data_IF_231814433150
#
_entry.id   IF_231814433150
#
_cell.length_a   1.000
_cell.length_b   1.000
_cell.length_c   1.000
_cell.angle_alpha   90.00
_cell.angle_beta   90.00
_cell.angle_gamma   90.00
#
_symmetry.space_group_name_H-M   'P 1'
#
loop_
_entity.id
_entity.type
_entity.pdbx_description
1 polymer ?
#
# COMPACT_ATOMS: atom_id res chain seq x y z
N UNK A 1 24.40 -54.04 -12.58
CA UNK A 1 24.55 -53.37 -11.75
C UNK A 1 24.21 -52.18 -12.51
N UNK A 2 25.11 -52.00 -13.54
CA UNK A 2 25.42 -50.67 -14.13
C UNK A 2 23.91 -50.37 -15.01
N UNK A 3 23.08 -50.62 -15.17
CA UNK A 3 21.62 -49.69 -15.73
C UNK A 3 20.73 -49.43 -14.52
N UNK A 4 21.35 -49.69 -13.13
CA UNK A 4 20.77 -49.00 -12.37
C UNK A 4 20.83 -47.75 -11.86
N UNK A 5 22.00 -47.63 -12.23
CA UNK A 5 23.26 -46.38 -11.82
C UNK A 5 22.91 -45.15 -12.91
N UNK A 6 22.65 -45.71 -13.99
CA UNK A 6 22.03 -45.06 -15.42
C UNK A 6 20.97 -43.93 -15.21
N UNK A 7 20.01 -44.93 -15.00
CA UNK A 7 18.82 -44.38 -14.15
C UNK A 7 18.14 -43.56 -13.21
N UNK A 8 19.40 -43.52 -12.14
CA UNK A 8 19.58 -42.52 -11.08
C UNK A 8 20.33 -41.29 -11.18
N UNK A 9 20.75 -41.29 -12.43
CA UNK A 9 21.54 -40.38 -13.25
C UNK A 9 21.05 -39.14 -14.17
N UNK A 10 20.13 -40.36 -14.69
CA UNK A 10 18.90 -39.37 -15.60
C UNK A 10 18.21 -38.78 -15.09
N UNK A 11 17.30 -39.49 -13.64
CA UNK A 11 16.49 -38.71 -12.67
C UNK A 11 17.31 -37.65 -11.77
N UNK A 12 18.65 -37.80 -11.98
CA UNK A 12 18.99 -36.49 -11.08
C UNK A 12 19.21 -35.04 -11.90
N UNK A 13 19.28 -35.40 -13.81
CA UNK A 13 19.35 -34.37 -14.33
C UNK A 13 17.92 -33.70 -15.11
N UNK A 14 17.18 -34.62 -14.79
CA UNK A 14 16.00 -33.87 -15.44
C UNK A 14 15.08 -32.71 -13.97
N UNK A 15 15.86 -33.01 -12.93
CA UNK A 15 15.19 -32.00 -11.58
C UNK A 15 15.80 -30.90 -12.11
N UNK A 16 16.77 -30.41 -12.48
CA UNK A 16 17.71 -29.08 -12.78
C UNK A 16 17.25 -27.87 -13.46
N UNK A 17 16.21 -28.16 -14.07
CA UNK A 17 15.45 -27.10 -15.25
C UNK A 17 14.38 -25.86 -15.08
N UNK A 18 14.21 -25.98 -13.43
CA UNK A 18 13.24 -24.97 -13.68
C UNK A 18 13.39 -23.91 -13.35
N UNK A 19 14.11 -23.25 -13.78
CA UNK A 19 14.56 -21.74 -14.10
C UNK A 19 13.24 -20.68 -14.23
N UNK A 20 12.58 -20.47 -12.64
CA UNK A 20 11.94 -19.36 -12.64
C UNK A 20 12.52 -17.98 -12.98
N UNK A 21 12.73 -17.52 -13.96
CA UNK A 21 12.95 -16.75 -14.77
C UNK A 21 12.53 -15.50 -13.75
N UNK A 22 13.48 -14.99 -12.75
CA UNK A 22 13.40 -13.63 -11.81
C UNK A 22 13.13 -12.50 -12.65
N UNK A 23 13.17 -11.28 -12.78
CA UNK A 23 13.28 -10.11 -13.29
C UNK A 23 14.93 -9.56 -13.08
N UNK A 24 15.26 -9.96 -14.33
CA UNK A 24 17.06 -8.96 -14.09
C UNK A 24 16.87 -7.63 -14.34
N UNK A 25 17.70 -7.28 -13.59
CA UNK A 25 17.65 -5.54 -13.23
C UNK A 25 16.45 -4.49 -13.37
N UNK A 26 15.79 -4.57 -11.97
CA UNK A 26 14.05 -4.05 -12.42
C UNK A 26 14.62 -2.65 -13.00
N UNK A 27 14.02 -1.50 -13.54
CA UNK A 27 13.84 -0.58 -13.62
C UNK A 27 11.97 -0.10 -13.19
N UNK A 28 11.60 0.88 -12.57
CA UNK A 28 10.71 1.07 -12.44
C UNK A 28 9.99 2.55 -12.39
N UNK A 29 9.08 2.90 -12.72
CA UNK A 29 8.39 4.57 -13.19
C UNK A 29 6.87 4.17 -12.18
N UNK A 30 6.66 4.92 -11.41
CA UNK A 30 5.92 4.16 -10.32
C UNK A 30 5.31 5.81 -9.98
N UNK A 31 3.59 5.88 -10.01
CA UNK A 31 2.87 6.69 -9.67
C UNK A 31 1.94 6.86 -8.67
N UNK A 32 2.05 7.10 -7.73
CA UNK A 32 1.49 7.29 -6.29
C UNK A 32 0.35 8.45 -6.34
N UNK A 33 -1.08 7.58 -5.63
CA UNK A 33 -1.94 8.14 -5.47
C UNK A 33 -2.31 8.12 -3.94
N UNK A 34 -3.29 8.96 -3.42
CA UNK A 34 -3.73 8.97 -2.10
C UNK A 34 -4.52 9.72 -1.72
N UNK A 35 -5.74 9.68 -1.30
CA UNK A 35 -6.70 9.99 -0.63
C UNK A 35 -6.42 10.98 0.56
N UNK A 36 -6.76 12.81 0.13
CA UNK A 36 -6.34 13.72 1.65
C UNK A 36 -7.46 14.53 2.67
N UNK A 37 -8.77 13.82 2.07
CA UNK A 37 -9.73 13.72 2.39
C UNK A 37 -10.48 13.83 3.32
N UNK A 38 -10.32 13.14 4.78
CA UNK A 38 -11.46 11.90 5.67
C UNK A 38 -12.73 12.54 5.96
N UNK A 39 -12.88 13.70 5.68
CA UNK A 39 -14.32 14.03 5.95
C UNK A 39 -15.34 14.15 5.24
N UNK A 40 -15.08 13.76 3.72
CA UNK A 40 -15.76 12.80 2.98
C UNK A 40 -15.82 11.29 3.12
N UNK A 41 -14.45 10.95 2.81
CA UNK A 41 -14.40 9.26 2.55
C UNK A 41 -14.27 8.48 4.08
N UNK A 42 -14.67 7.39 4.08
CA UNK A 42 -15.14 6.73 5.16
C UNK A 42 -13.26 5.79 5.46
N UNK A 43 -12.56 5.70 3.71
CA UNK A 43 -11.58 5.05 4.05
C UNK A 43 -10.46 6.27 3.17
N UNK A 44 -9.18 6.09 3.52
CA UNK A 44 -7.97 6.22 3.05
C UNK A 44 -7.70 5.59 2.09
N UNK A 45 -7.76 5.37 0.84
CA UNK A 45 -7.50 4.80 -0.36
C UNK A 45 -6.14 5.35 -0.47
N UNK A 46 -5.29 4.19 -0.58
CA UNK A 46 -3.86 4.23 -1.15
C UNK A 46 -3.92 3.61 -2.62
N UNK A 47 -2.69 4.06 -3.44
CA UNK A 47 -2.89 3.41 -4.92
C UNK A 47 -1.61 3.63 -5.45
N UNK A 48 -0.95 2.77 -5.96
CA UNK A 48 0.09 2.53 -6.42
C UNK A 48 0.23 2.20 -7.94
N UNK A 49 0.72 2.60 -9.12
CA UNK A 49 0.79 2.38 -10.02
C UNK A 49 2.53 2.10 -10.54
N UNK A 50 2.84 1.34 -11.50
CA UNK A 50 4.01 1.17 -11.33
C UNK A 50 4.40 0.32 -13.06
N UNK A 51 5.49 0.62 -13.74
CA UNK A 51 5.26 -0.29 -15.01
C UNK A 51 6.74 -0.80 -14.43
N UNK A 52 6.95 -2.07 -14.58
CA UNK A 52 7.93 -2.73 -14.77
C UNK A 52 8.55 -3.26 -16.04
N UNK A 53 10.26 -2.77 -16.60
CA UNK A 53 10.75 -3.26 -17.20
C UNK A 53 11.99 -4.10 -16.83
N UNK A 54 12.13 -5.04 -17.03
CA UNK A 54 13.19 -5.82 -17.32
C UNK A 54 14.21 -6.19 -18.50
N UNK A 55 15.09 -6.68 -18.28
CA UNK A 55 16.65 -6.85 -19.54
C UNK A 55 16.08 -8.18 -20.22
N UNK A 56 14.99 -9.37 -19.34
CA UNK A 56 14.70 -10.67 -19.88
C UNK A 56 13.21 -10.48 -20.10
N UNK A 57 12.52 -11.58 -21.00
CA UNK A 57 11.59 -11.74 -21.69
C UNK A 57 10.41 -12.08 -20.59
N UNK A 58 9.58 -11.40 -19.85
CA UNK A 58 8.84 -11.83 -18.80
C UNK A 58 7.87 -12.79 -19.27
N UNK A 59 7.09 -13.85 -18.95
CA UNK A 59 6.14 -15.07 -19.27
C UNK A 59 4.76 -13.78 -19.16
N UNK A 60 3.69 -13.58 -19.67
CA UNK A 60 2.84 -13.20 -20.10
C UNK A 60 2.01 -13.28 -19.08
N UNK A 61 2.12 -14.38 -17.94
CA UNK A 61 1.40 -13.92 -17.03
C UNK A 61 2.04 -13.52 -15.28
N UNK A 62 2.78 -12.50 -15.66
CA UNK A 62 3.97 -12.95 -13.98
C UNK A 62 3.57 -11.90 -13.19
N UNK A 63 2.73 -12.60 -11.91
CA UNK A 63 2.20 -12.26 -11.59
C UNK A 63 3.05 -11.37 -10.06
N UNK A 64 2.51 -10.49 -9.16
CA UNK A 64 3.84 -9.87 -8.44
C UNK A 64 2.88 -9.45 -7.35
N UNK A 65 3.78 -9.96 -6.42
CA UNK A 65 2.73 -9.61 -5.10
C UNK A 65 3.58 -8.43 -4.16
N UNK A 66 2.54 -7.70 -3.14
CA UNK A 66 3.47 -6.40 -2.44
C UNK A 66 3.07 -6.91 -1.07
N UNK A 67 3.82 -6.20 -0.40
CA UNK A 67 4.00 -6.43 1.36
C UNK A 67 4.07 -4.88 1.66
N UNK A 68 2.97 -4.53 2.79
CA UNK A 68 3.14 -2.48 3.02
C UNK A 68 3.06 -2.91 4.64
N UNK A 69 3.19 -2.35 5.68
CA UNK A 69 3.68 -2.53 6.86
C UNK A 69 3.41 -4.05 7.48
N UNK A 70 4.04 -4.79 6.94
CA UNK A 70 3.99 -6.25 6.97
C UNK A 70 2.58 -7.14 6.16
N UNK A 71 1.64 -6.28 5.75
CA UNK A 71 0.50 -7.10 5.49
C UNK A 71 0.50 -7.01 4.44
N UNK A 72 0.11 -8.59 3.43
CA UNK A 72 0.21 -8.88 1.91
C UNK A 72 -0.83 -8.17 1.17
N UNK A 73 -0.33 -8.31 0.24
CA UNK A 73 -1.16 -7.51 -0.92
C UNK A 73 -0.88 -8.26 -2.23
N UNK A 74 -1.98 -8.22 -3.37
CA UNK A 74 -1.42 -8.78 -4.24
C UNK A 74 -1.26 -7.27 -5.68
N UNK A 75 0.12 -7.47 -6.37
CA UNK A 75 -0.11 -6.22 -7.44
C UNK A 75 -1.53 -6.81 -8.29
N UNK A 76 -2.52 -6.04 -9.03
CA UNK A 76 -2.98 -5.92 -9.58
C UNK A 76 -2.58 -5.96 -11.02
N UNK A 77 -2.62 -6.41 -11.88
CA UNK A 77 -2.39 -6.38 -13.45
C UNK A 77 -3.39 -5.24 -14.27
N UNK A 78 -3.29 -3.77 -14.40
CA UNK A 78 -3.55 -3.01 -15.44
C UNK A 78 -3.47 -3.00 -16.97
N UNK A 79 -2.35 -3.37 -17.44
CA UNK A 79 -1.93 -3.74 -18.73
C UNK A 79 -0.96 -4.62 -19.03
N UNK A 80 0.09 -4.41 -20.25
CA UNK A 80 1.48 -4.72 -20.55
C UNK A 80 2.30 -4.34 -19.73
N UNK A 81 3.09 -5.13 -18.62
CA UNK A 81 3.97 -4.68 -17.85
C UNK A 81 3.48 -3.59 -16.88
N UNK A 82 2.14 -3.23 -16.98
CA UNK A 82 1.36 -2.75 -15.57
C UNK A 82 1.30 -2.70 -14.47
N UNK A 83 1.30 -2.24 -13.24
CA UNK A 83 0.87 -3.30 -11.97
C UNK A 83 0.57 -2.06 -11.12
N UNK A 84 -0.95 -2.17 -10.44
CA UNK A 84 -1.29 -1.37 -9.21
C UNK A 84 -0.86 -2.28 -8.09
N UNK A 85 -1.18 -1.54 -6.96
CA UNK A 85 -1.41 -2.06 -5.84
C UNK A 85 -2.23 -0.75 -5.43
N UNK A 86 -3.16 -1.28 -4.72
CA UNK A 86 -4.17 -0.72 -3.77
C UNK A 86 -4.30 -1.22 -2.04
N UNK A 87 -4.48 -0.22 -1.83
CA UNK A 87 -5.40 -0.63 0.26
C UNK A 87 -5.51 0.16 0.80
N UNK A 88 -6.79 0.50 1.22
CA UNK A 88 -7.49 1.62 2.10
C UNK A 88 -7.29 1.26 3.55
N UNK A 89 -7.42 2.28 4.56
CA UNK A 89 -7.48 2.10 5.81
C UNK A 89 -7.99 3.27 6.36
N UNK A 90 -8.96 2.96 7.59
CA UNK A 90 -9.55 4.19 8.12
C UNK A 90 -9.02 5.07 8.33
N UNK A 91 -9.37 6.49 8.85
CA UNK A 91 -8.93 7.92 8.86
C UNK A 91 -8.08 7.68 10.28
N UNK A 92 -8.76 7.48 11.09
CA UNK A 92 -7.91 6.75 12.40
C UNK A 92 -6.50 6.60 12.87
N UNK A 93 -6.24 5.20 11.59
CA UNK A 93 -5.14 4.54 11.32
C UNK A 93 -4.05 4.91 9.98
N UNK A 94 -4.63 5.45 9.14
CA UNK A 94 -4.18 6.25 8.02
C UNK A 94 -3.29 7.21 8.75
N UNK A 95 -1.86 6.87 9.06
CA UNK A 95 -0.25 7.62 9.40
C UNK A 95 -0.30 8.30 8.43
N UNK A 96 0.23 9.63 8.54
CA UNK A 96 1.03 10.44 7.97
C UNK A 96 2.54 9.82 7.91
N UNK A 97 3.40 9.93 6.50
CA UNK A 97 4.38 9.67 6.64
C UNK A 97 4.84 8.58 5.48
N UNK A 98 5.91 8.03 4.66
CA UNK A 98 6.14 7.38 3.80
C UNK A 98 6.03 6.10 4.03
N UNK A 99 5.30 5.64 3.10
CA UNK A 99 4.59 4.13 3.10
C UNK A 99 5.75 3.10 2.33
N UNK A 100 6.93 2.40 2.66
CA UNK A 100 7.21 1.19 1.53
C UNK A 100 6.75 0.51 1.41
N UNK A 101 6.40 -0.03 0.30
CA UNK A 101 5.58 -1.05 -0.70
C UNK A 101 6.79 -1.95 -1.08
N UNK A 102 7.07 -2.97 -0.57
CA UNK A 102 7.99 -3.99 -1.09
C UNK A 102 6.99 -4.92 -1.97
N UNK A 103 7.76 -5.45 -3.27
CA UNK A 103 7.15 -5.76 -4.13
C UNK A 103 8.14 -6.91 -4.41
N UNK A 104 7.33 -8.21 -4.74
CA UNK A 104 7.96 -9.57 -4.41
C UNK A 104 7.31 -10.65 -5.64
N UNK A 105 8.47 -10.62 -6.50
CA UNK A 105 7.40 -12.24 -7.22
C UNK A 105 7.35 -13.49 -6.60
N UNK A 106 6.77 -14.32 -7.06
CA UNK A 106 6.70 -15.09 -6.67
C UNK A 106 7.11 -16.20 -5.94
N UNK A 107 8.81 -16.55 -6.18
CA UNK A 107 9.79 -17.20 -5.46
C UNK A 107 9.86 -16.19 -3.67
N UNK A 108 9.94 -14.59 -4.06
CA UNK A 108 10.12 -13.95 -2.71
C UNK A 108 9.03 -13.95 -2.20
N UNK A 109 7.67 -14.16 -2.60
CA UNK A 109 6.61 -14.24 -2.16
C UNK A 109 6.63 -15.94 -1.05
N UNK A 110 6.58 -16.93 -1.75
CA UNK A 110 6.88 -18.29 -1.12
C UNK A 110 8.06 -18.28 -0.37
N UNK A 111 9.32 -17.56 -0.58
CA UNK A 111 10.08 -17.73 0.76
C UNK A 111 9.61 -16.66 2.11
N UNK A 112 9.08 -15.53 1.92
CA UNK A 112 8.26 -14.73 3.12
C UNK A 112 7.45 -15.96 3.47
N UNK A 113 6.89 -16.20 3.11
CA UNK A 113 5.63 -17.27 3.69
C UNK A 113 5.95 -18.49 4.33
N UNK A 114 7.37 -19.15 3.60
CA UNK A 114 8.37 -20.13 4.41
C UNK A 114 8.85 -19.16 6.00
N UNK A 115 9.29 -18.39 5.81
CA UNK A 115 10.49 -17.23 6.81
C UNK A 115 9.10 -16.99 7.91
N UNK A 116 7.62 -17.36 7.89
CA UNK A 116 6.39 -16.31 8.48
C UNK A 116 5.98 -17.39 9.32
N UNK A 117 6.33 -18.64 8.93
CA UNK A 117 6.05 -19.99 9.60
C UNK A 117 6.77 -20.19 10.82
N UNK A 118 8.19 -19.90 10.84
CA UNK A 118 9.28 -19.92 11.68
C UNK A 118 8.94 -18.47 13.00
N UNK A 119 9.30 -17.40 12.03
CA UNK A 119 9.12 -15.99 13.14
C UNK A 119 7.85 -15.34 12.36
N UNK A 120 6.86 -14.88 13.31
CA UNK A 120 5.65 -13.78 12.16
C UNK A 120 6.61 -12.39 12.05
N UNK A 121 7.89 -12.37 12.26
CA UNK A 121 8.20 -10.94 12.17
C UNK A 121 9.31 -11.09 11.05
N UNK A 122 9.83 -12.36 10.47
CA UNK A 122 10.54 -12.33 9.23
C UNK A 122 10.41 -11.92 8.15
N UNK A 123 10.93 -10.51 7.53
CA UNK A 123 11.35 -9.98 5.86
C UNK A 123 12.06 -10.75 5.12
N UNK A 124 11.44 -10.89 4.06
CA UNK A 124 12.58 -11.02 2.89
C UNK A 124 12.83 -9.59 1.92
N UNK A 125 13.99 -9.97 1.23
CA UNK A 125 14.40 -9.18 0.49
C UNK A 125 13.73 -8.80 -0.92
N UNK A 126 13.28 -7.46 -1.07
CA UNK A 126 12.18 -7.09 -1.87
C UNK A 126 12.48 -7.30 -3.61
N UNK A 127 12.06 -7.31 -4.17
CA UNK A 127 12.58 -7.45 -5.48
C UNK A 127 12.73 -5.72 -5.95
N UNK A 128 12.14 -5.24 -5.51
CA UNK A 128 11.77 -3.17 -5.59
C UNK A 128 10.77 -2.54 -4.17
N UNK A 129 11.34 -2.08 -3.50
CA UNK A 129 10.95 -0.96 -2.91
C UNK A 129 9.81 0.34 -3.34
N UNK A 130 8.76 0.87 -3.59
CA UNK A 130 8.35 1.73 -4.09
C UNK A 130 8.00 2.65 -2.50
N UNK A 131 7.98 3.59 -2.96
CA UNK A 131 7.75 5.07 -1.58
C UNK A 131 6.80 5.69 -2.03
N UNK A 132 5.55 5.17 -0.94
CA UNK A 132 4.45 6.15 -1.18
C UNK A 132 4.36 7.24 0.00
N UNK A 133 4.55 8.28 -0.56
CA UNK A 133 4.53 9.66 0.13
C UNK A 133 2.66 9.98 0.50
N UNK A 134 2.55 9.91 1.49
CA UNK A 134 1.02 10.46 2.44
C UNK A 134 1.24 11.61 3.27
N UNK A 135 1.24 12.65 2.69
CA UNK A 135 1.31 14.06 3.69
C UNK A 135 0.40 14.20 4.93
N UNK A 136 -0.59 13.08 4.97
CA UNK A 136 -1.79 13.28 5.61
C UNK A 136 -3.09 13.63 5.56
N UNK A 137 -3.87 13.04 6.22
CA UNK A 137 -5.28 13.68 5.91
C UNK A 137 -6.18 14.67 6.94
N UNK A 138 -6.72 15.17 5.93
CA UNK A 138 -7.91 16.39 6.73
C UNK A 138 -9.25 15.44 7.51
N UNK A 139 -8.95 15.76 8.82
CA UNK A 139 -10.33 15.14 9.62
C UNK A 139 -11.28 16.45 10.33
N UNK A 140 -11.14 17.18 9.55
CA UNK A 140 -12.72 18.44 9.61
C UNK A 140 -11.97 19.60 11.12
N UNK A 141 -12.75 20.28 11.00
CA UNK A 141 -12.84 21.10 12.17
C UNK A 141 -13.11 20.60 13.09
N UNK A 142 -11.95 20.84 14.54
CA UNK A 142 -12.73 20.17 15.91
C UNK A 142 -13.57 20.63 16.28
N UNK A 143 -14.21 21.54 15.88
CA UNK A 143 -15.93 22.41 16.02
C UNK A 143 -17.10 22.36 15.49
N UNK A 144 -17.70 21.70 15.31
CA UNK A 144 -19.32 21.66 14.64
C UNK A 144 -19.59 22.84 14.49
N UNK A 145 -19.91 23.40 13.04
CA UNK A 145 -20.57 24.37 12.74
C UNK A 145 -21.52 24.76 13.22
N UNK A 146 -22.69 24.24 13.70
CA UNK A 146 -23.39 24.73 14.06
C UNK A 146 -23.40 25.15 15.84
N UNK A 147 -22.57 24.34 16.30
CA UNK A 147 -22.00 24.98 18.10
C UNK A 147 -21.14 26.69 17.58
N UNK A 148 -20.70 26.48 17.08
CA UNK A 148 -20.12 27.91 16.16
C UNK A 148 -21.28 29.19 15.51
N UNK A 149 -22.18 28.51 15.05
CA UNK A 149 -23.45 29.54 14.49
C UNK A 149 -24.03 29.66 15.88
N UNK A 150 -24.88 28.70 16.83
CA UNK A 150 -25.23 28.94 18.26
C UNK A 150 -24.51 29.92 19.11
N UNK A 151 -23.14 29.68 19.31
CA UNK A 151 -22.61 30.21 20.00
C UNK A 151 -22.46 31.98 19.35
N UNK A 152 -22.22 31.93 17.93
CA UNK A 152 -22.19 33.27 17.60
C UNK A 152 -23.38 34.15 17.94
N UNK A 153 -24.39 33.58 17.86
CA UNK A 153 -26.07 34.28 17.90
C UNK A 153 -26.30 34.43 19.47
N UNK A 154 -26.08 33.64 20.22
CA UNK A 154 -25.97 34.28 21.41
C UNK A 154 -25.29 35.06 21.81
N UNK A 155 -23.99 35.41 21.82
CA UNK A 155 -22.96 36.36 21.81
C UNK A 155 -23.96 37.52 21.10
N UNK A 156 -24.42 37.50 19.97
CA UNK A 156 -25.32 38.58 19.43
C UNK A 156 -26.62 39.36 20.21
N UNK A 157 -27.28 38.17 20.59
CA UNK A 157 -28.33 38.52 21.63
C UNK A 157 -27.86 39.46 22.82
N UNK A 158 -26.60 38.80 23.03
CA UNK A 158 -26.07 39.07 24.66
C UNK A 158 -25.85 40.82 24.52
N UNK A 159 -24.78 40.77 23.59
CA UNK A 159 -24.64 42.41 23.01
C UNK A 159 -25.74 42.94 23.47
N UNK A 160 -26.33 42.94 22.15
CA UNK A 160 -28.08 43.52 22.03
C UNK A 160 -28.84 43.76 23.50
N UNK A 161 -29.11 43.05 23.71
CA UNK A 161 -29.79 43.00 25.21
C UNK A 161 -28.75 44.19 26.19
N UNK A 162 -27.50 43.73 26.32
CA UNK A 162 -26.75 44.51 27.35
C UNK A 162 -26.57 46.28 26.64
N UNK A 163 -26.55 46.54 25.30
CA UNK A 163 -27.05 47.93 24.87
C UNK A 163 -28.01 48.42 25.34
N UNK A 164 -29.08 47.88 25.09
CA UNK A 164 -30.74 48.04 25.59
C UNK A 164 -30.63 47.81 27.01
N UNK A 165 -30.10 47.35 27.45
CA UNK A 165 -30.52 47.66 29.43
C UNK A 165 -29.69 49.07 29.72
N UNK A 166 -28.38 48.89 29.09
CA UNK A 166 -27.30 50.44 29.29
C UNK A 166 -28.57 51.92 29.01
N UNK A 167 -29.28 51.80 27.81
CA UNK A 167 -30.06 52.96 27.66
C UNK A 167 -31.27 52.76 28.17
N UNK A 168 -31.84 51.98 28.90
CA UNK A 168 -33.10 51.90 29.47
C UNK A 168 -32.69 52.08 31.43
N UNK A 169 -31.46 52.24 31.81
CA UNK A 169 -30.85 52.69 33.39
C UNK A 169 -30.79 54.28 32.76
#
# INVERSE_FOLDING_TARGET
>A
MVTKYLFCVLALTTFGGAFASSCQNPQVEAASFTTLDATVVTHIAYITEFTLKCDNPLPENYALYAEVDGKSLTAARIGENKYQVSWTEEPAKARSGTHEIRILDEEGWASLRRARRADPAATVAPLLAIQLQHPGSYSGPWVNSEVLATALSVLVAYVALSNKSKILA
#
